data_IF_458890286720
#
_entry.id   IF_458890286720
#
_cell.length_a   1.000
_cell.length_b   1.000
_cell.length_c   1.000
_cell.angle_alpha   90.00
_cell.angle_beta   90.00
_cell.angle_gamma   90.00
#
_symmetry.space_group_name_H-M   'P 1'
#
loop_
_entity.id
_entity.type
_entity.pdbx_description
1 polymer ?
#
# COMPACT_ATOMS: atom_id res chain seq x y z
N UNK A 1 -32.70 -14.42 28.37
CA UNK A 1 -33.26 -13.61 27.70
C UNK A 1 -32.33 -12.94 26.71
N UNK A 2 -32.25 -13.52 25.66
CA UNK A 2 -31.65 -12.65 24.25
C UNK A 2 -31.76 -11.26 24.15
N UNK A 3 -30.47 -10.72 25.38
CA UNK A 3 -30.38 -9.18 24.24
C UNK A 3 -30.60 -8.90 22.86
N UNK A 4 -31.99 -8.07 22.44
CA UNK A 4 -32.05 -7.39 21.63
C UNK A 4 -31.29 -6.83 21.28
N UNK A 5 -30.23 -6.70 20.48
CA UNK A 5 -28.67 -5.86 19.91
C UNK A 5 -29.82 -4.94 19.48
N UNK A 6 -29.72 -3.70 19.97
CA UNK A 6 -30.49 -2.49 19.34
C UNK A 6 -29.28 -1.95 17.88
N UNK A 7 -30.66 -2.12 17.19
CA UNK A 7 -29.92 -1.62 15.71
C UNK A 7 -30.43 -0.27 15.60
N UNK A 8 -29.05 0.53 15.92
CA UNK A 8 -29.14 2.06 16.04
C UNK A 8 -28.77 2.25 14.22
N UNK A 9 -29.56 3.52 14.02
CA UNK A 9 -29.39 4.20 12.83
C UNK A 9 -28.80 5.49 12.93
N UNK A 10 -27.94 5.76 11.74
CA UNK A 10 -27.16 7.03 11.65
C UNK A 10 -27.64 8.37 11.99
N UNK A 11 -29.03 8.58 11.54
CA UNK A 11 -29.97 9.42 12.16
C UNK A 11 -30.38 9.05 13.65
N UNK A 12 -30.06 8.30 14.40
CA UNK A 12 -30.13 8.29 15.97
C UNK A 12 -29.25 9.27 16.62
N UNK A 13 -30.52 10.09 17.35
CA UNK A 13 -29.90 10.82 18.52
C UNK A 13 -29.10 9.99 19.44
N UNK A 14 -27.81 10.09 19.67
CA UNK A 14 -27.07 9.67 20.20
C UNK A 14 -27.29 9.41 22.05
N UNK A 15 -27.46 8.51 22.48
CA UNK A 15 -27.74 8.32 24.17
C UNK A 15 -26.64 7.78 24.99
N UNK A 16 -25.82 6.95 23.97
CA UNK A 16 -24.10 6.75 24.51
C UNK A 16 -23.05 6.05 23.71
N UNK A 17 -22.06 6.58 24.15
CA UNK A 17 -21.00 6.00 23.26
C UNK A 17 -19.72 4.98 24.10
N UNK A 18 -19.54 4.05 23.43
CA UNK A 18 -18.80 3.11 24.03
C UNK A 18 -17.33 3.44 23.78
N UNK A 19 -16.82 4.37 23.11
CA UNK A 19 -15.42 4.91 22.92
C UNK A 19 -15.65 6.36 24.09
N UNK A 20 -14.85 5.84 25.33
CA UNK A 20 -14.24 6.69 26.48
C UNK A 20 -14.01 8.12 25.69
N UNK A 21 -13.45 8.27 25.05
CA UNK A 21 -12.95 9.43 24.46
C UNK A 21 -13.77 10.04 23.68
N UNK A 22 -14.89 9.97 23.16
CA UNK A 22 -16.11 10.01 22.37
C UNK A 22 -16.77 10.18 23.07
N UNK A 23 -16.95 9.66 24.13
CA UNK A 23 -18.06 10.04 25.16
C UNK A 23 -18.19 11.48 26.17
N UNK A 24 -16.59 11.68 26.44
CA UNK A 24 -16.19 12.88 27.11
C UNK A 24 -16.81 14.22 25.82
N UNK A 25 -15.84 13.89 25.00
CA UNK A 25 -16.21 15.12 23.59
C UNK A 25 -17.37 15.45 23.25
N UNK A 26 -18.66 14.50 23.25
CA UNK A 26 -19.67 15.25 23.45
C UNK A 26 -20.63 14.67 24.76
N UNK A 27 -20.37 14.31 25.75
CA UNK A 27 -20.93 14.77 26.99
C UNK A 27 -21.86 15.66 26.91
N UNK A 28 -21.68 16.81 26.74
CA UNK A 28 -22.97 18.04 27.01
C UNK A 28 -24.32 17.79 25.75
N UNK A 29 -23.76 17.07 24.80
CA UNK A 29 -24.94 16.63 23.79
C UNK A 29 -25.75 15.28 24.10
N UNK A 30 -24.83 14.45 24.86
CA UNK A 30 -26.03 13.04 24.87
C UNK A 30 -26.28 13.48 26.71
N UNK A 31 -25.51 13.90 27.81
CA UNK A 31 -26.49 14.59 28.52
C UNK A 31 -27.50 15.44 28.91
N UNK A 32 -27.88 15.88 28.08
CA UNK A 32 -28.90 16.67 27.37
C UNK A 32 -29.70 16.58 26.66
N UNK A 33 -29.87 14.93 26.08
CA UNK A 33 -30.56 14.31 25.97
C UNK A 33 -31.21 13.30 27.12
N UNK A 34 -30.85 13.38 28.38
CA UNK A 34 -31.42 13.01 29.94
C UNK A 34 -32.48 14.15 30.12
N UNK A 35 -33.77 13.73 30.46
CA UNK A 35 -34.66 14.65 30.83
C UNK A 35 -34.34 15.26 31.74
N UNK A 36 -34.30 16.95 31.89
CA UNK A 36 -34.22 18.04 33.05
C UNK A 36 -34.88 19.08 32.36
N UNK A 37 -35.83 18.87 33.16
CA UNK A 37 -37.01 20.13 33.08
C UNK A 37 -37.64 20.83 32.20
N UNK A 38 -39.07 21.14 33.06
CA UNK A 38 -39.92 22.06 32.32
C UNK A 38 -39.84 23.28 31.62
N UNK A 39 -38.82 23.90 32.41
CA UNK A 39 -38.66 25.35 32.26
C UNK A 39 -38.28 25.84 31.53
N UNK A 40 -37.25 25.55 30.55
CA UNK A 40 -36.65 26.22 29.40
C UNK A 40 -37.07 26.52 27.99
N UNK A 41 -36.98 26.80 27.18
CA UNK A 41 -37.76 27.37 25.55
C UNK A 41 -36.50 27.00 24.76
N UNK A 42 -35.38 26.39 25.38
CA UNK A 42 -34.18 26.23 25.08
C UNK A 42 -33.87 24.76 24.71
N UNK A 43 -34.42 23.91 23.72
CA UNK A 43 -34.31 22.43 23.03
C UNK A 43 -32.63 22.62 23.05
N UNK A 44 -31.72 22.07 23.31
CA UNK A 44 -30.54 21.87 23.65
C UNK A 44 -30.66 20.56 22.72
N UNK A 45 -30.39 20.74 21.54
CA UNK A 45 -30.34 19.70 20.24
C UNK A 45 -29.94 18.58 20.52
N UNK A 46 -29.93 17.49 20.50
CA UNK A 46 -29.19 15.88 20.98
C UNK A 46 -28.41 16.20 19.40
N UNK A 47 -27.25 15.30 19.70
CA UNK A 47 -25.86 15.15 18.36
C UNK A 47 -26.36 13.65 18.13
N UNK A 48 -26.98 13.77 16.21
CA UNK A 48 -26.83 12.27 15.63
C UNK A 48 -25.57 11.76 15.21
N UNK A 49 -26.00 10.50 15.49
CA UNK A 49 -24.34 9.74 14.97
C UNK A 49 -24.29 10.09 13.80
N UNK A 50 -24.54 10.65 12.92
CA UNK A 50 -23.94 11.17 11.29
C UNK A 50 -23.80 12.26 11.72
N UNK A 51 -23.78 13.45 12.34
CA UNK A 51 -23.24 14.27 13.17
C UNK A 51 -21.91 13.98 13.46
N UNK A 52 -21.33 13.12 14.33
CA UNK A 52 -20.42 12.82 15.48
C UNK A 52 -19.61 12.37 13.81
N UNK A 53 -20.29 11.34 12.71
CA UNK A 53 -19.48 10.87 11.41
C UNK A 53 -18.78 11.65 11.12
N UNK A 54 -19.57 12.57 10.51
CA UNK A 54 -19.21 13.81 9.59
C UNK A 54 -18.08 14.85 10.38
N UNK A 55 -18.25 14.98 11.55
CA UNK A 55 -17.38 15.89 12.40
C UNK A 55 -15.92 15.38 12.34
N UNK A 56 -16.33 13.71 12.60
CA UNK A 56 -14.32 12.99 12.10
C UNK A 56 -13.99 13.21 10.90
N UNK A 57 -15.02 12.85 10.17
CA UNK A 57 -14.27 13.49 8.83
C UNK A 57 -13.64 14.39 8.73
N UNK A 58 -14.72 15.65 8.90
CA UNK A 58 -13.83 16.56 8.65
C UNK A 58 -12.38 16.96 9.20
N UNK A 59 -12.44 15.96 10.48
CA UNK A 59 -11.33 16.47 11.09
C UNK A 59 -10.08 15.54 10.53
N UNK A 60 -10.74 14.26 10.28
CA UNK A 60 -9.72 13.82 9.30
C UNK A 60 -8.55 13.97 8.18
N UNK A 61 -9.67 14.97 7.46
CA UNK A 61 -9.41 16.12 6.31
C UNK A 61 -8.39 16.96 6.45
N UNK A 62 -8.71 17.48 7.78
CA UNK A 62 -7.84 18.77 8.31
C UNK A 62 -6.49 18.32 8.83
N UNK A 63 -6.58 16.90 9.37
CA UNK A 63 -5.04 16.06 9.74
C UNK A 63 -4.25 15.89 8.71
N UNK A 64 -5.10 15.24 7.83
CA UNK A 64 -4.47 14.67 6.25
C UNK A 64 -3.89 16.14 5.80
N UNK A 65 -4.37 17.18 5.65
CA UNK A 65 -3.90 18.52 5.07
C UNK A 65 -2.80 19.22 5.88
N UNK A 66 -3.10 19.06 7.53
CA UNK A 66 -1.93 19.22 8.12
C UNK A 66 -0.53 18.45 7.98
N UNK A 67 -0.81 17.27 7.79
CA UNK A 67 0.04 16.02 7.70
C UNK A 67 0.80 16.70 6.41
N UNK A 68 -0.04 16.49 5.53
CA UNK A 68 0.80 17.21 3.86
C UNK A 68 1.58 18.74 4.23
N UNK A 69 1.10 19.95 5.07
CA UNK A 69 2.39 20.70 5.24
C UNK A 69 3.56 20.55 5.50
N UNK A 70 3.26 19.54 6.49
CA UNK A 70 4.42 19.03 7.62
C UNK A 70 5.23 18.37 6.59
N UNK A 71 5.01 17.46 5.79
CA UNK A 71 5.57 16.94 4.85
C UNK A 71 6.17 17.99 4.00
N UNK A 72 5.46 18.55 3.23
CA UNK A 72 6.31 19.94 2.17
C UNK A 72 7.05 20.52 2.85
N UNK A 73 6.59 21.62 4.07
CA UNK A 73 7.73 22.06 4.66
C UNK A 73 8.86 21.93 5.23
N UNK A 74 8.48 20.90 5.54
CA UNK A 74 10.02 20.31 6.82
C UNK A 74 10.54 19.41 5.93
N UNK A 75 9.70 17.71 6.05
CA UNK A 75 10.23 16.61 5.34
C UNK A 75 10.96 16.65 4.09
N UNK A 76 10.36 16.87 3.27
CA UNK A 76 11.47 17.55 1.74
C UNK A 76 11.86 17.68 1.44
N UNK A 77 12.01 18.81 2.70
CA UNK A 77 13.40 20.20 3.28
C UNK A 77 14.53 19.57 4.31
N UNK A 78 14.14 18.29 4.67
CA UNK A 78 15.67 17.83 5.25
C UNK A 78 16.76 17.80 4.21
N UNK A 79 18.16 17.86 4.51
CA UNK A 79 19.38 18.01 3.00
C UNK A 79 19.34 16.06 3.29
N UNK A 80 19.30 15.69 2.22
CA UNK A 80 20.02 14.10 1.90
C UNK A 80 21.19 14.05 1.65
N UNK A 81 22.01 13.46 3.06
CA UNK A 81 23.44 13.93 3.17
C UNK A 81 23.59 11.84 2.33
N UNK A 82 22.90 10.97 2.40
CA UNK A 82 23.41 9.59 2.11
C UNK A 82 22.03 8.77 1.41
N UNK A 83 22.75 7.79 0.21
CA UNK A 83 21.31 7.17 -0.29
C UNK A 83 21.85 5.58 0.00
N UNK A 84 20.98 4.89 -0.36
CA UNK A 84 20.66 3.48 -0.19
C UNK A 84 21.18 2.92 -1.85
N UNK A 85 22.92 2.39 -1.79
CA UNK A 85 23.21 2.02 -3.25
C UNK A 85 22.50 0.51 -3.28
N UNK A 86 21.74 -0.21 -3.14
CA UNK A 86 20.42 -0.89 -3.17
C UNK A 86 19.32 -0.31 -4.03
N UNK A 87 18.86 0.71 -4.18
CA UNK A 87 18.31 1.02 -4.62
C UNK A 87 18.32 1.95 -5.76
N UNK A 88 19.86 2.52 -5.75
CA UNK A 88 20.81 3.21 -7.21
C UNK A 88 20.68 1.79 -8.19
N UNK A 89 21.50 0.53 -7.66
CA UNK A 89 21.86 -0.07 -8.49
C UNK A 89 20.45 -0.82 -9.35
N UNK A 90 19.41 -0.92 -8.39
CA UNK A 90 17.36 -1.74 -9.82
C UNK A 90 17.45 -0.18 -9.86
N UNK A 91 17.33 1.07 -9.53
CA UNK A 91 16.78 2.21 -10.09
C UNK A 91 16.46 2.15 -11.87
N UNK A 92 17.63 2.20 -11.95
CA UNK A 92 18.31 2.34 -13.78
C UNK A 92 19.35 1.63 -13.48
N UNK A 93 18.89 0.79 -14.76
CA UNK A 93 19.82 -0.60 -14.94
C UNK A 93 20.16 -0.39 -16.87
N UNK A 94 21.53 0.54 -16.70
CA UNK A 94 22.09 0.39 -18.29
C UNK A 94 22.43 -0.88 -18.60
N UNK A 95 22.22 -0.84 -20.03
CA UNK A 95 22.03 -1.78 -20.98
C UNK A 95 23.01 -1.86 -22.40
N UNK A 96 23.52 -2.97 -22.84
CA UNK A 96 24.03 -2.69 -24.37
C UNK A 96 23.17 -3.96 -24.91
N UNK A 97 22.25 -4.18 -26.01
CA UNK A 97 21.83 -4.66 -26.89
C UNK A 97 22.79 -4.25 -28.27
N UNK A 98 23.68 -5.32 -29.13
CA UNK A 98 24.29 -4.81 -30.13
C UNK A 98 24.98 -3.35 -30.02
N UNK A 99 25.38 -2.96 -29.18
CA UNK A 99 25.18 -1.67 -29.65
C UNK A 99 24.66 -0.29 -29.70
N UNK A 100 23.18 -0.59 -29.67
CA UNK A 100 22.45 -0.03 -29.05
C UNK A 100 22.25 0.51 -27.27
N UNK A 101 23.09 1.19 -26.83
CA UNK A 101 22.93 1.87 -25.17
C UNK A 101 21.55 2.19 -25.30
N UNK A 102 20.48 1.54 -23.60
CA UNK A 102 19.58 2.21 -23.09
C UNK A 102 19.13 1.90 -21.79
N UNK A 103 18.62 2.62 -21.08
CA UNK A 103 18.65 2.68 -20.06
C UNK A 103 17.05 2.03 -19.39
N UNK A 104 17.24 0.72 -18.84
CA UNK A 104 16.07 0.11 -17.72
C UNK A 104 15.42 0.70 -16.68
N UNK A 105 14.21 1.47 -16.42
CA UNK A 105 13.89 1.93 -15.09
C UNK A 105 13.29 1.45 -14.24
N UNK A 106 13.49 0.91 -12.96
CA UNK A 106 12.26 0.29 -12.77
C UNK A 106 11.20 0.83 -12.09
N UNK A 107 10.38 -0.14 -12.21
CA UNK A 107 8.71 0.16 -11.87
C UNK A 107 8.53 0.12 -10.58
N UNK A 108 8.16 1.41 -9.75
CA UNK A 108 8.07 1.91 -7.91
C UNK A 108 6.59 2.07 -7.76
N UNK A 109 6.15 1.05 -6.62
CA UNK A 109 5.16 1.57 -6.09
C UNK A 109 5.34 2.63 -4.72
N UNK A 110 5.37 3.73 -4.27
CA UNK A 110 5.53 4.78 -3.32
C UNK A 110 4.10 4.19 -2.33
N UNK A 111 4.55 3.30 -1.38
CA UNK A 111 3.74 4.11 -0.11
C UNK A 111 4.16 5.18 0.05
N UNK A 112 5.14 5.87 0.08
CA UNK A 112 5.82 7.07 0.67
C UNK A 112 5.04 8.44 -0.08
N UNK A 113 4.48 9.39 1.09
CA UNK A 113 3.58 10.39 0.50
C UNK A 113 4.77 11.70 -0.31
N UNK A 114 5.58 11.77 -0.01
CA UNK A 114 6.81 12.53 -0.18
C UNK A 114 7.64 12.40 -1.82
N UNK A 115 8.01 13.22 -2.46
CA UNK A 115 8.92 13.10 -3.39
C UNK A 115 10.27 12.68 -3.64
N UNK A 116 10.54 12.20 -2.39
CA UNK A 116 11.67 12.06 -2.46
C UNK A 116 13.14 11.02 -2.88
N UNK A 117 12.20 9.87 -3.50
CA UNK A 117 12.68 8.29 -4.64
C UNK A 117 13.00 8.98 -5.47
N UNK A 118 12.01 10.30 -6.29
CA UNK A 118 12.14 10.50 -7.20
C UNK A 118 13.19 11.83 -7.73
N UNK A 119 13.30 12.50 -6.76
CA UNK A 119 14.14 13.93 -6.31
C UNK A 119 16.14 12.79 -6.15
N UNK A 120 15.91 12.20 -5.91
CA UNK A 120 17.53 10.83 -5.83
C UNK A 120 17.80 10.07 -6.52
N UNK A 121 16.75 9.37 -6.94
CA UNK A 121 17.23 8.67 -7.78
C UNK A 121 17.03 8.77 -9.60
N UNK A 122 15.72 9.57 -9.46
CA UNK A 122 15.12 9.67 -11.28
C UNK A 122 15.35 10.96 -11.52
N UNK A 123 15.99 12.38 -10.76
CA UNK A 123 15.74 13.58 -11.77
C UNK A 123 17.19 13.79 -12.59
N UNK A 124 18.23 12.75 -12.20
CA UNK A 124 19.02 12.52 -12.99
C UNK A 124 19.12 12.68 -14.59
N UNK A 125 17.65 11.50 -14.92
CA UNK A 125 17.60 11.79 -16.10
C UNK A 125 16.64 12.03 -16.66
N UNK A 126 16.24 13.18 -16.47
CA UNK A 126 14.96 13.76 -16.77
C UNK A 126 14.16 13.14 -17.33
N UNK A 127 13.46 12.03 -16.68
CA UNK A 127 12.26 11.22 -17.18
C UNK A 127 11.07 11.53 -16.49
N UNK A 128 9.73 11.90 -17.13
CA UNK A 128 8.76 11.54 -15.73
C UNK A 128 8.13 10.63 -15.34
N UNK A 129 8.33 11.17 -13.83
CA UNK A 129 8.04 10.16 -13.06
C UNK A 129 6.72 9.29 -12.87
N UNK A 130 5.63 9.75 -13.41
CA UNK A 130 4.92 9.13 -13.13
C UNK A 130 4.81 8.30 -14.35
N UNK A 131 5.57 7.90 -15.32
CA UNK A 131 5.83 6.65 -15.70
C UNK A 131 6.50 5.41 -15.00
N UNK A 132 7.04 5.87 -14.11
CA UNK A 132 7.96 4.73 -13.02
C UNK A 132 7.38 4.87 -11.94
N UNK A 133 7.03 5.54 -11.39
CA UNK A 133 6.69 5.62 -10.07
C UNK A 133 4.70 5.91 -9.35
N UNK A 134 3.87 4.95 -9.11
CA UNK A 134 2.68 5.10 -8.61
C UNK A 134 2.52 5.28 -7.01
N UNK A 135 2.16 6.48 -6.70
CA UNK A 135 1.59 6.88 -5.45
C UNK A 135 0.62 6.63 -4.93
N UNK A 136 0.44 5.10 -4.38
CA UNK A 136 -0.97 4.17 -4.07
C UNK A 136 -1.60 4.94 -3.28
N UNK A 137 -0.90 5.48 -2.33
CA UNK A 137 -1.64 6.72 -1.40
C UNK A 137 -1.51 7.88 -1.24
N UNK A 138 -1.49 8.57 -3.07
CA UNK A 138 -1.41 10.18 -3.24
C UNK A 138 -0.32 10.38 -2.63
N UNK A 139 0.36 12.10 -3.25
CA UNK A 139 1.64 12.61 -3.26
C UNK A 139 1.55 13.73 -2.30
N UNK A 140 2.17 14.07 -1.46
CA UNK A 140 2.40 15.50 -0.49
C UNK A 140 2.38 16.21 -1.82
N UNK A 141 1.54 17.57 -1.96
CA UNK A 141 1.81 18.59 -2.77
C UNK A 141 1.45 19.92 -2.09
N UNK A 142 2.13 21.10 -1.75
CA UNK A 142 2.44 22.12 -1.10
C UNK A 142 1.23 23.24 -1.75
N UNK A 143 0.90 23.13 -2.86
CA UNK A 143 -0.02 23.37 -3.79
C UNK A 143 -1.68 23.31 -3.25
N UNK A 144 -1.53 21.95 -2.86
CA UNK A 144 -2.91 21.52 -2.96
C UNK A 144 -3.32 22.09 -1.45
N UNK A 145 -4.77 22.33 -1.73
CA UNK A 145 -5.95 22.41 -0.57
C UNK A 145 -6.43 21.25 0.29
N UNK A 146 -7.49 21.46 0.85
CA UNK A 146 -8.54 20.51 1.54
C UNK A 146 -8.84 19.53 0.53
N UNK A 147 -9.63 20.39 -0.50
CA UNK A 147 -10.54 19.41 -1.47
C UNK A 147 -9.55 18.75 -2.59
N UNK A 148 -8.34 19.59 -3.08
CA UNK A 148 -7.40 19.04 -3.62
C UNK A 148 -6.42 18.09 -3.29
N UNK A 149 -6.46 18.01 -2.20
CA UNK A 149 -5.43 17.07 -1.18
C UNK A 149 -5.58 15.78 -1.56
N UNK A 150 -4.44 14.66 -2.37
CA UNK A 150 -5.05 13.07 -2.67
C UNK A 150 -4.50 12.57 -1.65
N UNK A 151 -3.71 12.65 -0.78
CA UNK A 151 -3.33 11.44 0.44
C UNK A 151 -3.83 10.50 1.24
N UNK A 152 -4.26 9.55 1.20
CA UNK A 152 -4.83 8.26 1.66
C UNK A 152 -4.55 8.21 3.16
N UNK A 153 -5.39 8.23 4.16
CA UNK A 153 -4.91 8.27 5.56
C UNK A 153 -6.06 7.28 6.36
N UNK A 154 -6.38 6.53 5.72
CA UNK A 154 -7.82 5.48 5.60
C UNK A 154 -7.30 4.42 6.99
N UNK A 155 -8.44 3.90 7.47
CA UNK A 155 -8.30 2.38 8.23
C UNK A 155 -8.14 1.69 7.26
N UNK A 156 -7.67 0.19 7.80
CA UNK A 156 -8.37 -1.35 6.90
C UNK A 156 -9.13 -1.33 6.29
N UNK A 157 -9.61 -2.14 5.50
CA UNK A 157 -10.66 -2.39 5.05
C UNK A 157 -11.36 -3.54 5.20
N UNK A 158 -10.69 -4.82 5.89
CA UNK A 158 -11.57 -6.00 6.38
C UNK A 158 -11.93 -6.04 7.92
N UNK A 159 -13.13 -4.80 7.84
CA UNK A 159 -14.18 -5.06 8.75
C UNK A 159 -15.15 -6.88 8.28
N UNK A 160 -14.96 -7.79 9.34
CA UNK A 160 -15.35 -9.29 9.56
C UNK A 160 -16.79 -9.22 8.59
N UNK A 161 -16.34 -10.77 7.87
CA UNK A 161 -17.65 -10.62 6.95
C UNK A 161 -19.12 -10.15 6.94
N UNK A 162 -19.39 -10.89 8.52
CA UNK A 162 -20.69 -10.11 9.18
C UNK A 162 -20.87 -8.61 9.63
N UNK A 163 -19.77 -7.89 9.27
CA UNK A 163 -19.71 -6.18 9.45
C UNK A 163 -19.72 -5.44 8.24
N UNK A 164 -19.34 -5.59 6.87
CA UNK A 164 -18.88 -5.20 6.16
C UNK A 164 -20.32 -4.48 5.25
N UNK A 165 -21.66 -5.16 5.41
CA UNK A 165 -22.54 -4.33 5.13
C UNK A 165 -23.35 -3.66 5.68
N UNK A 166 -23.03 -3.62 6.96
CA UNK A 166 -23.54 -2.93 8.22
C UNK A 166 -22.74 -1.84 8.71
N UNK A 167 -22.04 -1.35 8.29
CA UNK A 167 -20.87 0.36 8.18
C UNK A 167 -20.67 1.10 7.23
N UNK A 168 -22.16 0.82 5.73
CA UNK A 168 -21.69 1.77 4.42
C UNK A 168 -21.30 3.17 4.47
N UNK A 169 -22.30 3.90 6.01
CA UNK A 169 -22.22 4.54 6.50
C UNK A 169 -20.70 5.33 6.55
N UNK A 170 -19.71 4.67 7.15
CA UNK A 170 -18.12 4.67 7.29
C UNK A 170 -17.47 4.82 6.54
N UNK A 171 -17.79 3.91 5.22
CA UNK A 171 -16.79 3.53 4.22
C UNK A 171 -15.88 4.70 3.77
N UNK A 172 -15.92 6.12 3.95
CA UNK A 172 -15.50 7.21 3.50
C UNK A 172 -13.51 7.18 4.15
N UNK A 173 -13.95 6.53 5.84
CA UNK A 173 -12.98 6.41 6.57
C UNK A 173 -11.69 4.96 5.90
N UNK A 174 -11.88 4.31 4.85
CA UNK A 174 -11.59 3.45 4.49
C UNK A 174 -10.60 3.59 3.61
N UNK A 175 -9.52 3.12 3.21
CA UNK A 175 -8.01 3.36 2.12
C UNK A 175 -8.47 3.11 0.95
N UNK A 176 -9.69 1.88 0.19
CA UNK A 176 -10.29 1.77 -1.17
C UNK A 176 -11.28 2.67 -1.85
N UNK A 177 -11.48 3.44 -0.40
CA UNK A 177 -12.63 4.87 -0.92
C UNK A 177 -11.94 5.59 -0.79
N UNK A 178 -10.92 6.38 -0.07
CA UNK A 178 -10.03 7.12 -0.43
C UNK A 178 -9.37 7.05 -1.44
N UNK A 179 -8.96 5.94 -1.82
CA UNK A 179 -8.30 5.82 -3.15
C UNK A 179 -8.77 6.46 -5.03
N UNK A 180 -10.47 5.52 -4.62
CA UNK A 180 -10.90 5.61 -5.57
C UNK A 180 -11.71 7.08 -5.12
N UNK A 181 -11.93 8.24 -4.44
CA UNK A 181 -12.58 9.31 -4.49
C UNK A 181 -11.56 10.64 -4.57
N UNK A 182 -10.36 10.07 -3.98
CA UNK A 182 -9.17 11.38 -4.13
C UNK A 182 -8.25 10.71 -5.80
N UNK A 183 -8.67 10.10 -6.44
CA UNK A 183 -8.17 9.78 -7.91
C UNK A 183 -6.76 9.11 -7.68
N UNK A 184 -6.43 8.66 -6.53
CA UNK A 184 -4.65 7.99 -6.00
C UNK A 184 -4.48 7.20 -7.31
N UNK A 185 -3.03 6.66 -7.83
CA UNK A 185 -2.65 6.05 -8.67
C UNK A 185 -2.81 4.65 -8.56
N UNK A 186 -3.02 3.80 -9.38
CA UNK A 186 -3.71 2.62 -9.56
C UNK A 186 -2.81 1.90 -10.96
N UNK A 187 -1.51 2.30 -10.96
CA UNK A 187 -0.77 2.13 -12.08
C UNK A 187 -0.15 0.57 -12.10
N UNK A 188 0.09 0.57 -10.68
CA UNK A 188 1.05 -0.92 -10.01
C UNK A 188 0.00 -1.68 -11.24
N UNK A 189 -1.70 -1.64 -11.47
CA UNK A 189 -2.38 -2.88 -11.18
C UNK A 189 -1.94 -3.56 -13.02
N UNK A 190 -1.75 -1.85 -14.57
CA UNK A 190 -1.06 -2.34 -15.19
C UNK A 190 0.04 -3.50 -15.40
N UNK A 191 0.87 -3.42 -14.44
CA UNK A 191 2.58 -3.61 -14.27
C UNK A 191 1.70 -5.40 -13.65
N UNK A 192 1.11 -5.30 -12.67
CA UNK A 192 0.46 -7.09 -12.43
C UNK A 192 -0.13 -7.60 -13.16
N UNK A 193 -0.88 -6.90 -14.18
CA UNK A 193 -1.68 -7.56 -15.32
C UNK A 193 -0.79 -8.13 -16.16
N UNK A 194 0.59 -7.63 -16.69
CA UNK A 194 1.07 -7.36 -17.55
C UNK A 194 2.17 -9.08 -16.71
N UNK A 195 2.60 -9.06 -15.51
CA UNK A 195 3.40 -9.76 -14.81
C UNK A 195 2.51 -11.47 -15.38
N UNK A 196 1.13 -11.08 -15.09
CA UNK A 196 0.30 -12.31 -15.00
C UNK A 196 -0.48 -12.94 -16.46
N UNK A 197 0.04 -11.97 -17.22
CA UNK A 197 -0.12 -12.10 -18.67
C UNK A 197 0.81 -13.11 -19.12
N UNK A 198 2.55 -12.46 -19.06
CA UNK A 198 3.22 -13.34 -19.41
C UNK A 198 3.45 -14.78 -18.69
N UNK A 199 2.82 -14.95 -17.54
CA UNK A 199 2.58 -16.40 -16.78
C UNK A 199 1.93 -16.98 -17.65
N UNK A 200 0.55 -16.58 -18.19
CA UNK A 200 -0.40 -17.18 -18.90
C UNK A 200 0.28 -17.88 -20.04
N UNK A 201 1.30 -16.66 -20.96
CA UNK A 201 1.87 -17.45 -22.25
C UNK A 201 3.00 -18.11 -21.75
N UNK A 202 3.70 -18.39 -21.02
CA UNK A 202 4.28 -19.66 -20.25
C UNK A 202 3.81 -20.59 -20.06
N UNK A 203 3.02 -20.54 -19.51
CA UNK A 203 2.01 -21.90 -18.89
C UNK A 203 1.50 -22.57 -20.57
N UNK A 204 0.80 -21.67 -21.33
CA UNK A 204 0.31 -21.89 -22.44
C UNK A 204 1.95 -23.08 -23.50
N UNK A 205 2.58 -22.25 -23.76
CA UNK A 205 4.18 -22.59 -24.07
C UNK A 205 4.74 -23.88 -23.44
N UNK A 206 4.52 -24.05 -22.36
CA UNK A 206 4.70 -25.28 -21.44
C UNK A 206 4.52 -26.34 -22.01
N UNK A 207 2.56 -26.42 -22.37
CA UNK A 207 2.04 -27.82 -22.20
C UNK A 207 2.31 -27.65 -23.81
N UNK A 208 2.14 -26.63 -25.03
CA UNK A 208 2.57 -27.08 -26.37
C UNK A 208 3.83 -27.89 -26.06
N UNK A 209 4.72 -27.62 -25.53
CA UNK A 209 6.19 -28.22 -25.56
C UNK A 209 5.82 -29.42 -25.14
N UNK A 210 4.87 -29.86 -24.12
CA UNK A 210 5.01 -31.26 -23.61
C UNK A 210 4.19 -32.08 -24.26
N UNK A 211 3.48 -31.82 -25.75
CA UNK A 211 2.56 -32.46 -26.35
C UNK A 211 3.41 -32.75 -28.40
N UNK A 212 3.87 -31.48 -28.45
CA UNK A 212 4.97 -32.14 -29.59
C UNK A 212 6.20 -32.38 -29.77
N UNK A 213 6.45 -32.92 -28.60
CA UNK A 213 8.12 -33.50 -28.68
C UNK A 213 8.34 -34.92 -28.26
N UNK A 214 9.43 -35.89 -28.31
CA UNK A 214 9.49 -36.53 -28.03
C UNK A 214 10.09 -36.53 -26.87
N UNK A 215 10.67 -37.77 -26.01
CA UNK A 215 11.03 -37.28 -24.45
C UNK A 215 12.73 -36.88 -24.48
N UNK A 216 12.96 -37.20 -25.29
CA UNK A 216 14.66 -36.99 -25.40
C UNK A 216 15.53 -35.14 -25.56
N UNK A 217 14.37 -34.44 -25.68
CA UNK A 217 14.84 -32.54 -25.37
C UNK A 217 13.51 -31.63 -24.95
N UNK A 218 12.74 -32.77 -23.68
CA UNK A 218 11.97 -31.68 -23.30
C UNK A 218 12.71 -30.70 -21.86
N UNK A 219 13.72 -31.73 -21.38
CA UNK A 219 14.05 -31.06 -20.65
C UNK A 219 14.62 -29.41 -20.80
N UNK A 220 15.72 -29.53 -21.90
CA UNK A 220 16.67 -28.69 -22.09
C UNK A 220 15.53 -27.55 -22.90
N UNK A 221 14.58 -28.09 -23.57
CA UNK A 221 13.28 -27.55 -23.86
C UNK A 221 12.68 -26.00 -22.55
N UNK A 222 12.25 -27.06 -21.72
CA UNK A 222 11.73 -26.34 -20.43
C UNK A 222 13.17 -25.40 -20.07
N UNK A 223 13.87 -25.59 -19.63
CA UNK A 223 14.91 -25.07 -19.39
C UNK A 223 15.20 -23.60 -20.14
N UNK A 224 15.12 -23.44 -21.33
CA UNK A 224 14.55 -22.45 -22.43
C UNK A 224 14.02 -21.56 -22.01
N UNK A 225 12.86 -22.29 -22.06
CA UNK A 225 11.38 -21.62 -21.97
C UNK A 225 11.62 -20.97 -20.18
N UNK A 226 11.96 -21.44 -19.22
CA UNK A 226 11.96 -20.98 -17.88
C UNK A 226 12.73 -19.52 -17.71
N UNK A 227 13.97 -19.80 -18.67
CA UNK A 227 14.84 -18.98 -18.52
C UNK A 227 14.38 -17.66 -18.92
N UNK A 228 13.30 -17.36 -20.39
CA UNK A 228 13.02 -16.55 -21.46
C UNK A 228 11.75 -16.05 -20.43
N UNK A 229 10.59 -16.74 -19.59
CA UNK A 229 9.89 -16.27 -19.02
C UNK A 229 9.32 -16.11 -17.43
N UNK A 230 10.35 -17.08 -16.68
CA UNK A 230 10.41 -16.84 -15.15
C UNK A 230 11.75 -16.08 -14.69
N UNK A 231 12.27 -15.50 -15.32
CA UNK A 231 13.43 -14.19 -15.05
C UNK A 231 12.86 -13.18 -15.33
N UNK A 232 12.17 -12.82 -15.62
CA UNK A 232 11.64 -11.68 -16.69
C UNK A 232 11.06 -10.55 -15.21
N UNK A 233 10.51 -11.41 -14.14
CA UNK A 233 10.05 -10.06 -13.41
C UNK A 233 11.10 -10.44 -11.87
N UNK A 234 11.12 -9.22 -11.39
CA UNK A 234 11.39 -9.11 -9.79
C UNK A 234 10.90 -8.15 -9.11
N UNK A 235 10.60 -8.20 -7.96
CA UNK A 235 9.76 -6.98 -6.95
C UNK A 235 10.89 -7.34 -5.89
N UNK A 236 11.79 -5.97 -5.44
CA UNK A 236 12.34 -5.42 -4.67
C UNK A 236 11.55 -4.77 -3.36
N UNK A 237 11.78 -5.28 -2.06
CA UNK A 237 10.60 -4.63 -1.28
C UNK A 237 11.47 -3.60 -0.21
N UNK A 238 11.53 -2.97 0.07
CA UNK A 238 12.36 -1.79 1.31
C UNK A 238 11.49 -1.28 2.29
N UNK A 239 12.18 -1.05 3.32
CA UNK A 239 11.14 -0.05 4.24
C UNK A 239 10.52 -1.20 5.13
N UNK A 240 9.32 -1.16 6.09
CA UNK A 240 8.39 -1.82 6.70
C UNK A 240 7.56 -2.13 6.57
N UNK A 241 7.24 -1.58 5.48
CA UNK A 241 5.42 -1.93 4.45
C UNK A 241 5.17 -2.96 4.20
N UNK A 242 5.30 -4.09 4.65
CA UNK A 242 4.92 -5.53 4.54
C UNK A 242 3.42 -5.35 5.61
N UNK A 243 3.08 -4.18 5.55
CA UNK A 243 1.80 -4.16 6.77
C UNK A 243 0.62 -4.81 6.14
N UNK A 244 -0.39 -5.73 6.99
CA UNK A 244 -1.59 -5.93 6.70
C UNK A 244 -2.49 -5.20 5.81
N UNK A 245 -1.83 -3.79 6.01
CA UNK A 245 -3.36 -2.74 5.50
C UNK A 245 -3.22 -2.18 4.00
N UNK A 246 -2.12 -2.85 3.79
CA UNK A 246 -2.18 -3.02 2.25
C UNK A 246 -1.56 -4.53 1.47
N UNK A 247 -2.42 -5.48 2.35
CA UNK A 247 -2.31 -6.46 1.95
C UNK A 247 -2.43 -7.39 0.87
N UNK A 248 -3.68 -6.09 -0.06
CA UNK A 248 -4.38 -6.58 -1.66
C UNK A 248 -2.90 -6.36 -2.54
N UNK A 249 -2.68 -5.22 -2.49
CA UNK A 249 -1.19 -4.75 -3.39
C UNK A 249 -0.59 -5.78 -2.96
N UNK A 250 0.05 -6.13 -1.83
CA UNK A 250 1.35 -6.98 -1.67
C UNK A 250 1.51 -8.51 -2.20
N UNK A 251 0.03 -8.76 -2.01
CA UNK A 251 -0.32 -9.86 -2.64
C UNK A 251 -0.62 -10.30 -4.08
N UNK A 252 -0.74 -9.40 -5.12
CA UNK A 252 -1.05 -9.11 -6.22
C UNK A 252 -0.05 -9.26 -7.10
N UNK A 253 1.38 -8.93 -6.52
CA UNK A 253 2.41 -8.79 -6.25
C UNK A 253 3.51 -10.13 -6.41
N UNK A 254 3.36 -10.16 -5.05
CA UNK A 254 4.08 -11.33 -4.68
C UNK A 254 3.81 -13.21 -4.91
N UNK A 255 2.33 -12.97 -4.64
CA UNK A 255 1.60 -14.90 -5.44
C UNK A 255 1.65 -14.80 -6.94
N UNK A 256 2.95 -14.86 -7.41
CA UNK A 256 2.72 -14.80 -8.77
C UNK A 256 4.11 -15.79 -8.91
N UNK A 257 4.21 -17.04 -9.90
CA UNK A 257 4.69 -17.58 -9.79
C UNK A 257 5.92 -17.90 -10.74
N UNK A 258 5.74 -16.77 -11.13
CA UNK A 258 6.85 -15.91 -12.03
C UNK A 258 7.85 -14.87 -11.57
N UNK A 259 7.01 -14.44 -10.15
CA UNK A 259 8.29 -13.04 -9.39
C UNK A 259 8.88 -13.77 -8.45
N UNK A 260 10.29 -13.68 -9.15
CA UNK A 260 11.28 -13.40 -7.85
C UNK A 260 11.06 -12.16 -6.58
N UNK A 261 11.05 -12.08 -5.27
CA UNK A 261 11.11 -11.14 -4.33
C UNK A 261 12.19 -11.18 -3.75
N UNK A 262 12.93 -10.05 -3.24
CA UNK A 262 13.91 -9.64 -2.28
C UNK A 262 13.44 -8.45 -1.56
N UNK A 263 13.37 -9.36 -0.54
CA UNK A 263 12.93 -8.35 0.53
C UNK A 263 14.32 -7.91 1.49
N UNK A 264 14.32 -6.70 1.38
CA UNK A 264 15.79 -5.78 2.41
C UNK A 264 15.37 -5.35 3.88
N UNK A 265 16.01 -5.78 4.67
CA UNK A 265 16.18 -5.57 5.94
C UNK A 265 17.91 -4.81 6.99
N UNK A 266 17.68 -4.08 7.38
CA UNK A 266 18.67 -3.53 8.10
C UNK A 266 19.30 -4.16 9.01
N UNK A 267 18.77 -4.91 9.79
CA UNK A 267 19.18 -5.63 11.36
C UNK A 267 18.35 -7.35 10.94
N UNK A 268 18.43 -7.97 11.88
CA UNK A 268 17.30 -9.33 12.03
C UNK A 268 16.69 -9.35 13.27
N UNK A 269 16.05 -8.22 13.77
CA UNK A 269 15.32 -8.05 14.65
C UNK A 269 14.01 -7.00 13.03
N UNK A 270 14.47 -6.16 12.74
CA UNK A 270 13.86 -5.85 11.33
C UNK A 270 13.31 -7.25 10.31
N UNK A 271 14.06 -8.32 9.92
CA UNK A 271 13.81 -9.12 9.32
C UNK A 271 13.04 -9.89 10.45
N UNK A 272 13.06 -10.23 11.05
CA UNK A 272 12.00 -10.84 12.01
C UNK A 272 10.97 -10.68 12.31
N UNK A 273 10.12 -8.91 12.38
CA UNK A 273 9.14 -8.11 12.06
C UNK A 273 8.88 -8.73 10.18
N UNK A 274 9.42 -8.61 9.34
CA UNK A 274 9.17 -8.15 7.98
C UNK A 274 9.25 -10.15 8.04
N UNK A 275 9.00 -11.03 8.26
CA UNK A 275 8.77 -12.10 8.00
C UNK A 275 7.04 -12.42 9.12
N UNK A 276 6.99 -11.85 10.08
CA UNK A 276 5.91 -11.84 10.75
C UNK A 276 4.72 -11.33 10.22
N UNK A 277 5.28 -10.43 9.63
CA UNK A 277 3.88 -9.39 8.95
C UNK A 277 3.56 -10.17 7.29
N UNK A 278 4.49 -10.74 6.92
CA UNK A 278 4.55 -11.42 5.68
C UNK A 278 3.90 -12.55 5.67
N UNK A 279 3.73 -13.51 7.13
CA UNK A 279 2.98 -14.11 7.17
C UNK A 279 1.25 -14.07 7.68
N UNK A 280 1.00 -12.07 8.57
CA UNK A 280 -0.16 -11.43 8.19
C UNK A 280 -0.45 -11.40 6.90
N UNK A 281 0.21 -11.38 5.81
CA UNK A 281 -0.30 -10.88 4.25
C UNK A 281 -0.52 -12.00 3.77
N UNK A 282 0.76 -12.90 3.15
CA UNK A 282 0.46 -13.93 2.15
C UNK A 282 -0.21 -15.58 2.92
N UNK A 283 -0.17 -15.63 4.14
CA UNK A 283 -0.44 -16.93 4.89
C UNK A 283 1.08 -17.41 5.31
N UNK A 284 1.37 -18.57 6.39
CA UNK A 284 2.47 -19.36 6.47
C UNK A 284 3.40 -19.88 5.65
N UNK A 285 1.95 -20.89 5.06
CA UNK A 285 2.12 -21.86 3.78
C UNK A 285 2.72 -21.45 2.76
N UNK A 286 2.22 -20.23 2.22
CA UNK A 286 2.43 -19.99 1.37
C UNK A 286 4.36 -19.20 1.32
N UNK A 287 4.26 -18.45 2.60
CA UNK A 287 5.98 -18.11 3.17
C UNK A 287 7.21 -19.54 3.04
N UNK A 288 6.30 -20.23 3.75
CA UNK A 288 7.43 -21.51 3.69
C UNK A 288 7.80 -22.25 2.09
N UNK A 289 6.42 -22.03 1.30
CA UNK A 289 7.15 -22.75 0.00
C UNK A 289 7.57 -22.06 -0.78
N UNK A 290 7.30 -20.61 -0.41
CA UNK A 290 8.08 -19.19 -1.29
C UNK A 290 10.05 -19.28 -1.07
N UNK A 291 9.91 -19.82 0.62
CA UNK A 291 11.39 -19.05 0.74
C UNK A 291 12.31 -20.50 0.81
N UNK A 292 11.95 -21.98 1.37
CA UNK A 292 12.38 -23.05 0.85
C UNK A 292 12.54 -23.63 -0.46
N UNK A 293 13.73 -24.34 0.08
CA UNK A 293 13.91 -25.69 -1.44
C UNK A 293 14.84 -24.74 -2.74
N UNK A 294 14.80 -26.00 -3.64
CA UNK A 294 15.70 -25.09 -5.05
C UNK A 294 14.93 -23.99 -5.36
N UNK A 295 13.60 -23.63 -5.71
CA UNK A 295 13.06 -23.18 -6.29
C UNK A 295 12.49 -21.73 -5.89
N UNK A 296 13.01 -21.60 -4.62
CA UNK A 296 12.84 -20.33 -3.67
C UNK A 296 12.25 -19.04 -4.77
N UNK A 297 11.28 -18.29 -4.12
CA UNK A 297 10.86 -17.21 -4.91
C UNK A 297 11.30 -15.77 -3.82
N UNK A 298 11.41 -16.15 -2.59
CA UNK A 298 11.35 -15.10 -1.86
C UNK A 298 12.66 -15.21 -0.85
N UNK A 299 13.73 -14.13 -1.45
CA UNK A 299 14.83 -14.48 -0.59
C UNK A 299 14.64 -12.63 0.35
N UNK A 300 15.46 -13.27 1.91
CA UNK A 300 15.64 -11.59 3.03
C UNK A 300 17.20 -11.75 2.38
N UNK A 301 17.62 -9.74 2.32
CA UNK A 301 19.07 -9.55 1.89
C UNK A 301 19.13 -8.47 2.51
N UNK A 302 20.35 -8.26 3.41
CA UNK A 302 20.69 -7.57 4.11
C UNK A 302 20.89 -6.28 3.46
N UNK A 303 20.52 -5.02 3.88
CA UNK A 303 20.93 -3.74 3.25
C UNK A 303 22.43 -3.33 3.23
N UNK A 304 22.96 -3.02 2.50
CA UNK A 304 23.91 -2.34 2.21
C UNK A 304 24.08 -1.33 3.35
N UNK A 305 25.30 -0.84 4.05
CA UNK A 305 25.50 0.68 4.55
C UNK A 305 25.05 1.68 3.29
N UNK A 306 24.39 2.87 3.88
CA UNK A 306 24.17 4.02 3.16
C UNK A 306 25.54 4.62 2.63
N UNK A 307 25.61 5.15 1.78
CA UNK A 307 26.88 5.82 0.93
C UNK A 307 26.07 7.25 1.07
N UNK A 308 27.64 8.04 1.14
CA UNK A 308 27.14 9.50 1.36
C UNK A 308 27.11 9.74 -0.36
N UNK A 309 26.21 10.94 -0.80
CA UNK A 309 26.41 11.57 -1.77
C UNK A 309 27.06 12.40 -2.04
N UNK A 310 28.55 11.82 -3.39
CA UNK A 310 29.07 13.14 -3.90
C UNK A 310 28.67 14.04 -4.13
N UNK A 311 28.75 14.76 -3.70
CA UNK A 311 29.07 16.44 -4.33
C UNK A 311 29.46 16.65 -5.47
N UNK A 312 28.67 16.48 -6.78
CA UNK A 312 28.98 16.42 -8.11
C UNK A 312 28.94 17.92 -8.27
#
# INVERSE_FOLDING_TARGET
MHGLSQIYNIEDIVKDLSNDFLREMYSDYIDAVQPINPVDNGFSEGISFKEIRDKLLKDLNRLIKAFEIYLTEYVEKIDIEVISPDIEEIAATIYDDRGQKGILFSKVISFNYTNIYEQIYLRKYDVDCNDYVDYIHGKANANNTIDTNNMVLGIDEYLGKKKRNKYVEFITFKKFYQRIHKGTGCKYKEWTDTIKGDFADYQIELEKSKTEKNIMNLKATVNKLKKQYLNKHHVYIFGHSLDVTDKDILRDLILNDNVHTTIFYHDKDAMGQQIANLVKVIGQDELIRRTGGKDKLIEFKPQKPMKEIKES
#
